data_IF_641691703239
#
_entry.id   IF_641691703239
#
_cell.length_a   1.000
_cell.length_b   1.000
_cell.length_c   1.000
_cell.angle_alpha   90.00
_cell.angle_beta   90.00
_cell.angle_gamma   90.00
#
_symmetry.space_group_name_H-M   'P 1'
#
loop_
_entity.id
_entity.type
_entity.pdbx_description
1 polymer ?
#
# COMPACT_ATOMS: atom_id res chain seq x y z
N UNK A 1 -8.49 6.13 -44.29
CA UNK A 1 -9.15 6.39 -43.35
C UNK A 1 -8.65 7.03 -41.71
N UNK A 2 -8.72 7.86 -41.46
CA UNK A 2 -7.64 8.69 -40.18
C UNK A 2 -7.61 7.37 -39.17
N UNK A 3 -6.83 7.34 -38.35
CA UNK A 3 -6.95 7.08 -36.73
C UNK A 3 -5.54 7.36 -36.20
N UNK A 4 -5.62 8.54 -35.49
CA UNK A 4 -4.84 9.78 -34.48
C UNK A 4 -4.39 9.50 -33.56
N UNK A 5 -3.22 9.32 -32.78
CA UNK A 5 -2.24 9.69 -32.44
C UNK A 5 -1.82 8.63 -30.78
N UNK A 6 -0.65 8.91 -30.25
CA UNK A 6 -0.06 8.79 -29.26
C UNK A 6 -0.45 7.15 -28.25
N UNK A 7 1.06 6.74 -28.04
CA UNK A 7 1.48 7.41 -27.00
C UNK A 7 3.49 7.00 -26.83
N UNK A 8 4.49 7.65 -26.39
CA UNK A 8 5.66 7.09 -26.00
C UNK A 8 5.43 6.60 -24.79
N UNK A 9 6.67 5.69 -25.14
CA UNK A 9 7.94 4.60 -23.80
C UNK A 9 7.71 3.32 -24.55
N UNK A 10 8.76 2.37 -24.71
CA UNK A 10 9.55 0.95 -24.46
C UNK A 10 9.81 1.04 -23.04
N UNK A 11 8.56 0.41 -22.31
CA UNK A 11 8.72 0.02 -20.92
C UNK A 11 8.22 -1.05 -20.94
N UNK A 12 8.02 -2.23 -21.20
CA UNK A 12 7.64 -3.63 -20.85
C UNK A 12 8.07 -4.59 -21.58
N UNK A 13 9.30 -4.68 -21.83
CA UNK A 13 9.99 -6.21 -22.39
C UNK A 13 10.36 -7.15 -21.41
N UNK A 14 10.65 -7.04 -19.98
CA UNK A 14 10.98 -7.72 -18.69
C UNK A 14 9.47 -8.25 -18.84
N UNK A 15 8.47 -7.57 -18.59
CA UNK A 15 7.30 -8.18 -18.58
C UNK A 15 6.83 -9.14 -19.12
N UNK A 16 7.25 -8.48 -20.70
CA UNK A 16 6.87 -9.58 -21.84
C UNK A 16 7.79 -11.19 -21.78
N UNK A 17 8.86 -11.21 -21.56
CA UNK A 17 9.40 -12.13 -21.16
C UNK A 17 9.25 -12.95 -19.69
N UNK A 18 9.52 -12.03 -18.72
CA UNK A 18 8.25 -13.22 -17.81
C UNK A 18 7.38 -13.94 -17.79
N UNK A 19 6.15 -13.30 -18.90
CA UNK A 19 4.61 -13.85 -19.14
C UNK A 19 5.09 -15.38 -19.87
N UNK A 20 6.09 -15.38 -20.97
CA UNK A 20 6.39 -16.41 -21.54
C UNK A 20 6.60 -17.78 -20.73
N UNK A 21 7.04 -17.51 -19.63
CA UNK A 21 7.33 -18.62 -18.46
C UNK A 21 6.77 -18.44 -16.87
N UNK A 22 6.15 -17.72 -16.93
CA UNK A 22 5.70 -17.17 -15.46
C UNK A 22 3.99 -17.03 -15.42
N UNK A 23 3.17 -16.98 -13.96
CA UNK A 23 1.89 -16.14 -14.48
C UNK A 23 2.65 -14.95 -13.49
N UNK A 24 2.72 -13.89 -14.64
CA UNK A 24 2.79 -12.33 -14.18
C UNK A 24 2.04 -11.47 -13.38
N UNK A 25 1.09 -11.13 -12.69
CA UNK A 25 0.03 -10.59 -11.52
C UNK A 25 0.68 -9.24 -11.60
N UNK A 26 0.24 -8.03 -11.92
CA UNK A 26 0.46 -6.43 -11.39
C UNK A 26 -0.30 -6.24 -10.18
N UNK A 27 0.58 -6.19 -9.15
CA UNK A 27 0.07 -5.77 -7.54
C UNK A 27 0.79 -4.11 -7.94
N UNK A 28 0.16 -3.23 -7.06
CA UNK A 28 0.14 -1.98 -7.10
C UNK A 28 0.16 -1.82 -5.07
N UNK A 29 1.09 -0.53 -4.64
CA UNK A 29 1.40 -0.43 -3.43
C UNK A 29 -0.34 0.51 -2.50
N UNK A 30 -0.94 0.77 -3.87
CA UNK A 30 -2.00 1.69 -3.29
C UNK A 30 -2.76 1.02 -1.64
N UNK A 31 -3.36 1.39 -1.13
CA UNK A 31 -3.58 1.65 0.59
C UNK A 31 -3.00 0.62 1.39
N UNK A 32 -1.87 0.18 0.87
CA UNK A 32 -1.00 -0.77 1.96
C UNK A 32 -0.42 -0.22 3.01
N UNK A 33 0.32 1.01 2.88
CA UNK A 33 0.76 1.60 3.85
C UNK A 33 -0.59 2.00 5.04
N UNK A 34 -1.30 2.31 4.09
CA UNK A 34 -2.43 3.43 5.35
C UNK A 34 -2.82 2.81 5.97
N UNK A 35 -3.93 1.16 5.43
CA UNK A 35 -4.61 0.16 5.95
C UNK A 35 -3.92 -0.59 7.20
N UNK A 36 -4.19 -1.02 8.18
CA UNK A 36 -3.61 -1.89 9.38
C UNK A 36 -3.76 -3.44 8.41
N UNK A 37 -2.56 -3.86 8.73
CA UNK A 37 -2.68 -5.46 8.09
C UNK A 37 -3.71 -6.20 9.16
N UNK A 38 -3.78 -6.04 10.42
CA UNK A 38 -4.22 -6.82 10.82
C UNK A 38 -5.79 -6.29 11.19
N UNK A 39 -6.37 -4.97 11.59
CA UNK A 39 -7.50 -4.49 11.55
C UNK A 39 -8.34 -3.78 10.71
N UNK A 40 -7.65 -3.73 9.56
CA UNK A 40 -8.53 -3.13 8.14
C UNK A 40 -8.94 -1.97 8.39
N UNK A 41 -8.17 -1.33 9.88
CA UNK A 41 -8.59 0.20 9.65
C UNK A 41 -7.67 0.93 9.03
N UNK A 42 -7.92 2.72 8.96
CA UNK A 42 -6.63 3.39 9.02
C UNK A 42 -5.74 3.28 9.90
N UNK A 43 -4.64 3.65 9.82
CA UNK A 43 -3.53 4.13 10.54
C UNK A 43 -3.29 5.39 11.08
N UNK A 44 -2.74 5.87 12.04
CA UNK A 44 -2.47 7.10 12.77
C UNK A 44 -1.00 7.11 12.18
N UNK A 45 -0.16 8.60 12.64
CA UNK A 45 1.23 8.25 12.50
C UNK A 45 1.49 8.06 14.32
N UNK A 46 2.19 7.33 14.71
CA UNK A 46 3.00 7.88 15.78
C UNK A 46 3.61 8.82 16.26
N UNK A 47 2.90 9.79 17.36
CA UNK A 47 3.09 11.18 17.43
C UNK A 47 3.92 11.41 18.90
N UNK A 48 5.31 11.85 19.00
CA UNK A 48 5.87 11.53 20.31
C UNK A 48 6.28 13.19 20.44
N UNK A 49 6.63 13.86 21.76
CA UNK A 49 6.71 14.61 22.41
C UNK A 49 7.88 14.84 22.61
N UNK A 50 8.83 15.82 22.64
CA UNK A 50 9.88 16.26 22.98
C UNK A 50 10.54 17.17 23.38
N UNK A 51 11.52 17.73 23.93
CA UNK A 51 11.71 18.75 25.11
C UNK A 51 12.38 19.36 23.49
N UNK A 52 12.38 20.67 23.43
CA UNK A 52 13.70 21.83 22.57
C UNK A 52 14.48 22.31 23.19
N UNK A 53 16.09 22.60 23.00
CA UNK A 53 16.49 23.41 23.13
C UNK A 53 16.55 24.68 24.27
N UNK A 54 14.55 24.72 24.44
CA UNK A 54 15.00 25.94 25.10
C UNK A 54 13.51 25.52 25.94
N UNK A 55 13.66 24.21 26.51
CA UNK A 55 12.74 23.91 27.28
C UNK A 55 11.09 23.74 26.88
N UNK A 56 11.20 23.99 25.70
CA UNK A 56 9.83 24.39 25.12
C UNK A 56 9.37 22.49 24.51
N UNK A 57 7.57 22.39 25.02
CA UNK A 57 7.62 20.63 24.63
C UNK A 57 6.78 20.87 22.90
N UNK A 58 7.34 20.13 22.22
CA UNK A 58 6.80 19.90 20.90
C UNK A 58 6.77 18.63 20.53
N UNK A 59 6.10 18.63 19.62
CA UNK A 59 5.18 16.90 18.91
C UNK A 59 5.97 16.99 17.36
N UNK A 60 6.37 15.71 17.20
CA UNK A 60 6.71 15.27 15.85
C UNK A 60 5.99 14.05 15.46
N UNK A 61 5.43 14.00 14.42
CA UNK A 61 5.17 12.79 13.84
C UNK A 61 6.27 11.69 13.29
N UNK A 62 6.22 10.56 13.57
CA UNK A 62 7.22 9.56 13.39
C UNK A 62 6.56 8.96 11.95
N UNK A 63 6.89 9.27 10.74
CA UNK A 63 6.13 8.50 9.16
C UNK A 63 6.40 6.96 9.65
N UNK A 64 7.40 6.88 10.18
CA UNK A 64 8.02 5.09 10.23
C UNK A 64 7.52 4.63 10.84
N UNK A 65 6.36 4.60 12.06
CA UNK A 65 5.98 3.54 12.72
C UNK A 65 4.11 4.42 12.90
N UNK A 66 3.34 3.41 12.50
CA UNK A 66 2.18 3.33 12.43
C UNK A 66 1.11 3.02 13.60
N UNK A 67 -0.04 3.77 13.59
CA UNK A 67 -0.52 3.70 15.48
C UNK A 67 -1.85 3.14 14.81
N UNK A 68 -2.29 1.94 15.78
CA UNK A 68 -3.49 1.53 15.69
C UNK A 68 -4.11 1.15 16.65
N UNK A 69 -5.45 1.32 17.07
CA UNK A 69 -6.33 0.62 18.25
C UNK A 69 -6.45 -0.70 18.21
N UNK A 70 -5.88 -1.16 19.33
CA UNK A 70 -6.35 -3.03 19.18
C UNK A 70 -7.25 -2.78 20.26
N UNK A 71 -8.03 -4.60 20.62
CA UNK A 71 -9.12 -4.83 20.50
C UNK A 71 -9.42 -4.88 22.46
N UNK A 72 -8.57 -4.51 22.88
CA UNK A 72 -8.07 -3.77 24.35
C UNK A 72 -8.08 -2.81 24.46
N UNK A 73 -8.75 -1.87 23.71
CA UNK A 73 -8.49 -0.77 23.80
C UNK A 73 -6.96 0.08 23.82
N UNK A 74 -5.85 -0.35 23.60
CA UNK A 74 -4.12 0.03 23.87
C UNK A 74 -4.32 0.01 22.66
N UNK A 75 -3.30 1.45 22.04
CA UNK A 75 -2.33 1.66 21.11
C UNK A 75 -1.67 0.91 20.46
N UNK A 76 -1.57 0.12 19.64
CA UNK A 76 -0.58 -0.83 19.30
C UNK A 76 0.54 -0.04 18.02
N UNK A 77 1.57 -0.58 17.75
CA UNK A 77 2.45 0.01 17.14
C UNK A 77 3.02 -0.79 15.98
N UNK A 78 3.30 -0.32 14.60
CA UNK A 78 3.55 -1.33 13.73
C UNK A 78 4.40 -0.50 12.74
N UNK A 79 5.61 -1.05 11.94
CA UNK A 79 6.41 -0.54 11.34
C UNK A 79 5.78 0.11 9.71
N UNK A 80 5.75 1.08 9.64
CA UNK A 80 5.01 1.20 8.00
C UNK A 80 5.48 -0.24 6.96
N UNK A 81 6.57 -0.24 6.72
CA UNK A 81 6.99 -0.76 5.58
C UNK A 81 6.86 -2.78 5.98
N UNK A 82 6.95 -3.01 7.33
CA UNK A 82 6.35 -4.23 7.54
C UNK A 82 4.74 -4.78 7.45
N UNK A 83 4.11 -3.31 7.72
CA UNK A 83 2.49 -3.45 7.61
C UNK A 83 2.06 -3.36 6.01
N UNK A 84 2.85 -2.96 5.27
CA UNK A 84 2.77 -2.59 3.45
C UNK A 84 3.06 -4.24 3.07
N UNK A 85 3.59 -4.85 3.40
CA UNK A 85 4.34 -6.53 3.24
C UNK A 85 3.21 -7.08 3.57
N UNK A 86 3.51 -7.09 4.92
CA UNK A 86 1.76 -8.10 5.41
C UNK A 86 0.45 -7.80 4.19
N UNK A 87 0.13 -6.50 4.05
CA UNK A 87 -1.18 -6.01 2.65
C UNK A 87 -0.44 -6.79 1.76
N UNK A 88 0.43 -6.81 0.92
CA UNK A 88 0.72 -7.37 -0.31
C UNK A 88 0.46 -8.36 -0.23
N UNK A 89 1.15 -9.11 1.10
CA UNK A 89 0.56 -10.87 0.76
C UNK A 89 -0.33 -11.09 1.23
N UNK A 90 -1.26 -10.32 1.79
CA UNK A 90 -3.22 -10.59 1.75
C UNK A 90 -3.99 -10.16 0.45
N UNK A 91 -3.20 -9.37 0.25
CA UNK A 91 -3.19 -9.06 -1.69
C UNK A 91 -3.55 -10.08 -2.50
N UNK A 92 -2.03 -10.79 -2.50
CA UNK A 92 -1.87 -11.49 -3.51
C UNK A 92 -2.26 -12.86 -3.12
N UNK A 93 -2.41 -13.24 -1.62
CA UNK A 93 -3.41 -14.63 -1.79
C UNK A 93 -5.08 -14.29 -1.79
N UNK A 94 -5.63 -13.66 -1.89
CA UNK A 94 -6.79 -12.71 -2.54
C UNK A 94 -7.18 -13.22 -3.97
N UNK A 95 -5.96 -12.56 -4.49
CA UNK A 95 -6.31 -12.65 -5.98
C UNK A 95 -5.64 -13.39 -6.57
N UNK A 96 -5.20 -14.31 -6.10
CA UNK A 96 -4.69 -16.05 -6.40
C UNK A 96 -6.15 -16.87 -6.09
N UNK A 97 -7.07 -16.89 -5.29
CA UNK A 97 -7.97 -17.34 -4.44
C UNK A 97 -9.21 -17.00 -5.48
N UNK A 98 -9.51 -15.64 -5.65
CA UNK A 98 -10.45 -14.95 -6.02
C UNK A 98 -10.22 -14.26 -7.56
N UNK A 99 -9.63 -14.61 -8.28
CA UNK A 99 -8.86 -13.35 -9.24
C UNK A 99 -9.16 -12.24 -9.62
N UNK A 100 -9.63 -11.32 -8.31
CA UNK A 100 -9.76 -10.52 -8.28
C UNK A 100 -9.16 -9.19 -7.19
N UNK A 101 -8.76 -8.40 -6.64
CA UNK A 101 -8.29 -7.80 -5.58
C UNK A 101 -9.36 -7.22 -4.83
N UNK A 102 -8.86 -7.04 -3.28
CA UNK A 102 -10.01 -6.76 -2.46
C UNK A 102 -10.29 -4.84 -2.60
N UNK A 103 -11.72 -4.76 -2.69
CA UNK A 103 -12.19 -3.59 -2.68
C UNK A 103 -11.05 -2.19 -1.92
N UNK A 104 -11.05 -2.12 -0.80
CA UNK A 104 -10.13 -2.07 -0.16
C UNK A 104 -8.65 -1.18 -0.47
N UNK A 105 -8.30 -2.26 -0.97
CA UNK A 105 -6.78 -1.98 -1.96
C UNK A 105 -6.96 -1.66 -3.31
N UNK A 106 -8.09 -1.15 -3.71
CA UNK A 106 -8.28 -1.16 -5.10
C UNK A 106 -8.48 0.47 -5.27
N UNK A 107 -8.01 1.23 -5.97
CA UNK A 107 -8.79 3.02 -6.37
C UNK A 107 -9.33 2.51 -7.53
N UNK A 108 -10.95 3.17 -7.07
CA UNK A 108 -12.16 2.94 -7.73
C UNK A 108 -11.68 3.79 -9.40
N UNK A 109 -10.31 4.08 -9.69
CA UNK A 109 -10.30 3.99 -11.45
C UNK A 109 -10.99 3.21 -12.10
N UNK A 110 -11.50 2.75 -12.66
CA UNK A 110 -11.96 2.32 -13.89
C UNK A 110 -10.36 1.89 -14.66
N UNK A 111 -9.91 0.74 -14.39
CA UNK A 111 -9.02 0.24 -14.95
C UNK A 111 -9.42 -0.61 -16.34
N UNK A 112 -9.33 0.64 -17.17
CA UNK A 112 -8.79 0.26 -18.45
C UNK A 112 -8.18 -1.31 -19.02
N UNK A 113 -8.91 -2.03 -19.34
CA UNK A 113 -8.29 -3.37 -19.75
C UNK A 113 -7.08 -2.87 -20.61
N UNK A 114 -6.06 -3.75 -20.71
CA UNK A 114 -5.08 -3.66 -21.43
C UNK A 114 -4.39 -5.39 -22.13
#
# INVERSE_FOLDING_TARGET
MKRIKNNKYSKNRNKRLLKRRFEVYHINEFNTSKLNCYTEKENGNLKVTYKNSKDEEKEKSLHLILTYKMSSNRIGCINRDTNAVKNMRKITAYLLDHKERPKKFTQNKILQLV
#
